data_IF_541738427017
#
_entry.id   IF_541738427017
#
_cell.length_a   1.000
_cell.length_b   1.000
_cell.length_c   1.000
_cell.angle_alpha   90.00
_cell.angle_beta   90.00
_cell.angle_gamma   90.00
#
_symmetry.space_group_name_H-M   'P 1'
#
loop_
_entity.id
_entity.type
_entity.pdbx_description
1 polymer ?
#
# COMPACT_ATOMS: atom_id res chain seq x y z
N UNK A 1 -13.49 15.65 -13.06
CA UNK A 1 -13.33 15.56 -11.24
C UNK A 1 -13.45 14.25 -10.94
N UNK A 2 -12.80 13.56 -9.97
CA UNK A 2 -13.20 12.48 -8.96
C UNK A 2 -13.39 12.68 -8.02
N UNK A 3 -14.49 11.42 -7.85
CA UNK A 3 -15.35 11.51 -6.86
C UNK A 3 -15.22 10.34 -5.91
N UNK A 4 -15.84 10.25 -4.57
CA UNK A 4 -15.08 9.53 -3.86
C UNK A 4 -15.31 8.00 -3.76
N UNK A 5 -16.54 7.90 -4.69
CA UNK A 5 -16.65 6.25 -5.25
C UNK A 5 -15.99 6.13 -6.29
N UNK A 6 -15.34 6.88 -7.11
CA UNK A 6 -14.03 6.41 -8.19
C UNK A 6 -13.05 6.40 -7.43
N UNK A 7 -12.84 6.84 -6.39
CA UNK A 7 -11.31 6.64 -5.20
C UNK A 7 -11.44 5.04 -4.60
N UNK A 8 -12.31 5.11 -4.30
CA UNK A 8 -13.06 3.39 -3.78
C UNK A 8 -12.70 2.82 -4.92
N UNK A 9 -13.39 2.37 -6.06
CA UNK A 9 -13.31 1.65 -7.25
C UNK A 9 -11.70 1.51 -7.50
N UNK A 10 -11.00 2.61 -7.79
CA UNK A 10 -9.51 2.70 -7.77
C UNK A 10 -8.53 2.03 -7.15
N UNK A 11 -8.92 2.22 -5.80
CA UNK A 11 -8.35 1.50 -4.87
C UNK A 11 -8.34 0.14 -4.74
N UNK A 12 -9.38 -0.14 -5.02
CA UNK A 12 -9.91 -1.76 -5.04
C UNK A 12 -9.07 -2.31 -6.29
N UNK A 13 -9.56 -1.74 -7.61
CA UNK A 13 -8.82 -2.08 -8.73
C UNK A 13 -7.11 -2.02 -8.41
N UNK A 14 -6.42 -1.77 -8.34
CA UNK A 14 -5.20 -1.47 -7.56
C UNK A 14 -5.14 -2.47 -6.70
N UNK A 15 -5.89 -2.78 -5.33
CA UNK A 15 -5.44 -4.21 -4.83
C UNK A 15 -5.72 -5.50 -5.08
N UNK A 16 -6.05 -5.41 -5.83
CA UNK A 16 -6.49 -6.48 -6.66
C UNK A 16 -5.54 -6.56 -7.62
N UNK A 17 -5.11 -6.09 -8.98
CA UNK A 17 -4.13 -6.36 -9.54
C UNK A 17 -2.35 -6.35 -8.93
N UNK A 18 -2.27 -5.98 -7.61
CA UNK A 18 -1.56 -6.13 -7.01
C UNK A 18 -1.34 -7.29 -6.06
N UNK A 19 -1.98 -8.32 -6.33
CA UNK A 19 -2.08 -9.47 -5.30
C UNK A 19 -2.22 -10.51 -6.47
N UNK A 20 -2.28 -10.33 -7.90
CA UNK A 20 -2.21 -11.49 -8.87
C UNK A 20 -0.66 -11.89 -9.05
N UNK A 21 -0.16 -13.08 -8.88
CA UNK A 21 0.85 -13.41 -8.84
C UNK A 21 1.76 -13.42 -10.07
N UNK A 22 0.76 -13.31 -11.11
CA UNK A 22 1.15 -13.35 -12.86
C UNK A 22 1.64 -11.87 -13.04
N UNK A 23 1.42 -10.70 -12.01
CA UNK A 23 1.07 -9.65 -12.55
C UNK A 23 1.84 -8.37 -11.45
N UNK A 24 2.03 -9.31 -10.42
CA UNK A 24 2.69 -8.54 -9.33
C UNK A 24 4.25 -8.30 -9.51
N UNK A 25 4.58 -9.18 -10.10
CA UNK A 25 6.21 -9.11 -10.85
C UNK A 25 6.07 -8.08 -11.68
N UNK A 26 6.77 -7.17 -11.73
CA UNK A 26 6.81 -5.78 -12.73
C UNK A 26 7.18 -5.65 -13.35
N UNK A 27 6.78 -6.86 -14.70
CA UNK A 27 6.99 -7.11 -16.09
C UNK A 27 6.98 -6.23 -16.99
N UNK A 28 5.94 -4.88 -16.82
CA UNK A 28 5.81 -3.76 -17.26
C UNK A 28 4.91 -2.93 -16.91
N UNK A 29 5.24 -1.44 -16.47
CA UNK A 29 4.46 -0.68 -16.13
C UNK A 29 3.31 -0.31 -16.18
N UNK A 30 3.43 -0.42 -17.84
CA UNK A 30 2.18 -0.07 -18.66
C UNK A 30 1.22 -1.27 -18.11
N UNK A 31 1.17 -2.28 -18.48
CA UNK A 31 0.54 -3.05 -18.21
C UNK A 31 -0.16 -3.17 -17.21
N UNK A 32 0.26 -3.17 -16.25
CA UNK A 32 -0.11 -3.02 -14.77
C UNK A 32 -1.62 -2.07 -14.50
N UNK A 33 -1.01 -0.63 -15.23
CA UNK A 33 -1.77 0.60 -15.52
C UNK A 33 -2.88 0.40 -16.12
N UNK A 34 -2.69 -0.67 -17.25
CA UNK A 34 -3.81 -1.02 -18.27
C UNK A 34 -4.81 -1.95 -17.50
N UNK A 35 -4.57 -3.06 -17.21
CA UNK A 35 -5.37 -3.78 -16.18
C UNK A 35 -6.50 -3.08 -14.78
N UNK A 36 -5.51 -2.05 -13.84
CA UNK A 36 -6.38 -1.58 -13.50
C UNK A 36 -7.19 -0.24 -13.89
N UNK A 37 -6.99 0.45 -15.38
CA UNK A 37 -8.29 0.88 -16.02
C UNK A 37 -9.08 0.38 -16.29
N UNK A 38 -8.85 -1.35 -16.49
CA UNK A 38 -10.20 -2.05 -17.44
C UNK A 38 -10.46 -2.51 -15.84
N UNK A 39 -9.60 -2.77 -15.01
CA UNK A 39 -11.42 -3.19 -14.18
C UNK A 39 -11.92 -1.97 -13.39
N UNK A 40 -11.30 -0.74 -13.37
CA UNK A 40 -11.89 0.40 -12.74
C UNK A 40 -13.39 0.69 -14.37
N UNK A 41 -13.23 0.80 -15.12
CA UNK A 41 -14.65 0.54 -16.15
C UNK A 41 -15.19 -0.30 -16.13
N UNK A 42 -15.16 -1.73 -15.82
CA UNK A 42 -15.98 -2.83 -15.82
C UNK A 42 -16.68 -2.82 -14.37
N UNK A 43 -16.37 -1.02 -13.48
CA UNK A 43 -16.78 -1.28 -12.24
C UNK A 43 -18.36 -1.36 -12.47
N UNK A 44 -19.37 -1.52 -11.76
CA UNK A 44 -20.62 -1.03 -12.25
C UNK A 44 -20.90 -0.21 -11.16
N UNK A 45 -20.21 0.31 -10.35
CA UNK A 45 -20.25 1.98 -9.74
C UNK A 45 -19.96 3.06 -10.41
N UNK A 46 -19.43 2.69 -11.35
CA UNK A 46 -18.87 4.19 -12.42
C UNK A 46 -19.48 4.26 -13.62
N UNK A 47 -19.95 5.64 -13.53
CA UNK A 47 -21.48 6.60 -14.27
C UNK A 47 -20.62 5.64 -15.79
N UNK A 48 -21.45 5.39 -16.95
CA UNK A 48 -22.05 5.26 -18.00
C UNK A 48 -21.14 6.16 -18.73
N UNK A 49 -19.52 6.28 -19.38
CA UNK A 49 -19.06 7.21 -19.67
C UNK A 49 -18.20 8.06 -19.25
N UNK A 50 -17.75 7.62 -17.80
CA UNK A 50 -16.74 8.46 -16.87
C UNK A 50 -15.17 6.74 -16.88
N UNK A 51 -15.33 6.72 -18.00
CA UNK A 51 -13.57 6.15 -18.51
C UNK A 51 -12.39 6.50 -18.03
N UNK A 52 -11.43 6.33 -17.46
CA UNK A 52 -10.27 6.50 -17.32
C UNK A 52 -9.31 5.68 -17.74
N UNK A 53 -8.21 6.46 -18.63
CA UNK A 53 -7.16 6.00 -19.42
C UNK A 53 -5.97 5.56 -17.58
N UNK A 54 -5.54 4.61 -18.40
CA UNK A 54 -3.95 4.25 -17.27
C UNK A 54 -3.46 5.20 -16.87
N UNK A 55 -2.93 6.31 -17.24
CA UNK A 55 -2.72 8.03 -16.91
C UNK A 55 -3.20 8.03 -15.92
N UNK A 56 -4.41 8.31 -16.15
CA UNK A 56 -5.57 9.05 -15.40
C UNK A 56 -5.55 8.37 -13.51
N UNK A 57 -5.70 7.16 -14.03
CA UNK A 57 -5.85 6.22 -12.55
C UNK A 57 -4.26 6.12 -12.34
N UNK A 58 -3.45 6.35 -12.85
CA UNK A 58 -1.53 6.43 -12.07
C UNK A 58 -1.92 7.77 -11.41
N UNK A 59 -1.99 8.99 -11.90
CA UNK A 59 -2.18 10.18 -11.46
C UNK A 59 -2.78 10.48 -10.27
N UNK A 60 -3.82 9.68 -10.33
CA UNK A 60 -5.00 9.90 -9.44
C UNK A 60 -4.62 9.16 -7.88
N UNK A 61 -4.16 7.82 -8.19
CA UNK A 61 -3.52 6.75 -7.19
C UNK A 61 -2.28 7.16 -6.55
N UNK A 62 -1.18 8.18 -7.71
CA UNK A 62 -0.21 8.27 -6.82
C UNK A 62 -0.73 9.91 -5.42
N UNK A 63 -1.53 10.52 -6.27
CA UNK A 63 -2.59 11.48 -5.22
C UNK A 63 -2.79 11.09 -3.64
N UNK A 64 -3.90 9.98 -3.83
CA UNK A 64 -4.47 8.86 -2.98
C UNK A 64 -2.93 8.21 -2.31
N UNK A 65 -2.54 7.65 -2.75
CA UNK A 65 -0.93 7.34 -1.56
C UNK A 65 -0.51 8.29 -1.03
N UNK A 66 -0.34 9.27 -1.48
CA UNK A 66 0.45 10.75 -0.94
C UNK A 66 -0.66 11.29 0.38
N UNK A 67 -1.67 11.15 0.30
CA UNK A 67 -2.35 11.45 1.42
C UNK A 67 -2.57 10.68 2.55
N UNK A 68 -2.69 8.96 2.27
CA UNK A 68 -2.53 8.12 2.76
C UNK A 68 -1.65 8.01 4.19
N UNK A 69 -0.60 7.92 3.05
CA UNK A 69 0.91 8.26 3.76
C UNK A 69 0.75 9.32 4.67
N UNK A 70 0.59 10.37 4.38
CA UNK A 70 0.21 11.71 5.35
C UNK A 70 -0.54 11.02 6.42
N UNK A 71 -1.54 10.75 5.88
CA UNK A 71 -2.68 10.19 7.93
C UNK A 71 -1.27 9.50 8.58
N UNK A 72 -1.20 8.46 7.69
CA UNK A 72 -0.53 7.16 8.39
C UNK A 72 0.74 7.74 9.86
N UNK A 73 1.17 8.83 8.92
CA UNK A 73 2.92 9.10 9.95
C UNK A 73 1.59 10.48 10.83
N UNK A 74 0.84 11.19 10.74
CA UNK A 74 -0.14 12.28 11.47
C UNK A 74 -0.90 11.20 12.95
N UNK A 75 -0.96 9.67 12.34
CA UNK A 75 -1.61 8.96 13.38
C UNK A 75 -0.78 8.25 14.30
N UNK A 76 0.41 7.97 13.94
CA UNK A 76 1.71 7.74 14.77
C UNK A 76 2.08 8.41 15.13
N UNK A 77 2.18 10.05 15.03
CA UNK A 77 2.86 11.02 15.64
C UNK A 77 1.64 11.14 16.86
N UNK A 78 0.44 10.93 16.60
CA UNK A 78 -0.85 11.06 17.47
C UNK A 78 -0.67 10.09 17.98
N UNK A 79 -0.34 8.63 18.31
CA UNK A 79 -0.14 7.60 19.00
C UNK A 79 0.71 7.69 19.46
N UNK A 80 1.71 8.01 19.71
CA UNK A 80 3.42 8.51 20.24
C UNK A 80 3.26 9.35 21.26
N UNK A 81 2.03 10.69 21.22
CA UNK A 81 2.06 11.57 22.20
C UNK A 81 0.89 11.52 23.04
N UNK A 82 0.29 10.30 22.47
CA UNK A 82 -0.56 9.58 23.50
C UNK A 82 -0.18 8.66 24.01
N UNK A 83 1.19 7.82 23.92
CA UNK A 83 1.65 7.39 24.72
C UNK A 83 3.04 7.95 25.79
N UNK A 84 2.88 9.16 25.36
CA UNK A 84 3.91 9.79 26.20
C UNK A 84 2.47 10.20 27.08
N UNK A 85 2.77 9.63 28.44
CA UNK A 85 1.60 9.53 29.72
C UNK A 85 1.87 11.16 30.57
N UNK A 86 2.45 12.07 29.97
CA UNK A 86 2.34 13.68 30.51
C UNK A 86 1.42 14.55 30.02
N UNK A 87 0.35 14.22 30.80
CA UNK A 87 -1.00 15.40 30.33
C UNK A 87 -0.47 16.51 30.32
N UNK A 88 -0.67 17.13 29.05
CA UNK A 88 -1.44 18.65 28.94
C UNK A 88 -2.65 19.08 28.60
N UNK A 89 -2.96 20.40 29.63
CA UNK A 89 -4.58 20.28 29.65
C UNK A 89 -5.06 21.08 28.35
N UNK A 90 -4.07 21.16 27.42
CA UNK A 90 -4.67 21.87 25.48
C UNK A 90 -5.32 20.59 24.83
N UNK A 91 -5.07 19.06 25.08
CA UNK A 91 -5.77 18.63 24.46
C UNK A 91 -6.91 17.73 24.98
N UNK A 92 -7.41 17.97 26.13
CA UNK A 92 -9.18 18.24 26.56
C UNK A 92 -9.50 19.49 25.48
N UNK A 93 -9.35 20.50 25.13
CA UNK A 93 -10.45 21.13 24.01
C UNK A 93 -10.13 20.76 22.72
N UNK A 94 -8.93 20.35 22.28
CA UNK A 94 -8.76 19.45 20.94
C UNK A 94 -10.15 18.65 20.54
N UNK A 95 -10.23 17.79 22.01
CA UNK A 95 -10.84 16.73 21.64
C UNK A 95 -12.31 17.56 21.55
N UNK A 96 -13.01 18.54 22.48
CA UNK A 96 -14.13 18.89 22.69
C UNK A 96 -14.55 19.72 21.06
N UNK A 97 -13.61 20.21 20.09
CA UNK A 97 -14.24 20.75 19.25
C UNK A 97 -13.94 19.81 18.06
N UNK A 98 -13.36 18.61 18.26
CA UNK A 98 -13.83 17.42 16.88
C UNK A 98 -15.22 16.81 17.04
N UNK A 99 -15.36 17.07 18.85
CA UNK A 99 -16.82 16.47 18.92
C UNK A 99 -18.28 16.18 18.44
N UNK A 100 -17.83 18.14 18.31
CA UNK A 100 -18.87 19.28 18.12
C UNK A 100 -19.88 19.25 16.80
N UNK A 101 -18.71 19.28 15.85
CA UNK A 101 -19.36 18.49 14.24
C UNK A 101 -19.65 16.82 13.94
N UNK A 102 -20.58 16.32 13.97
CA UNK A 102 -21.11 15.18 13.89
C UNK A 102 -20.94 14.87 11.99
N UNK A 103 -20.14 13.78 12.53
CA UNK A 103 -20.41 12.48 11.76
C UNK A 103 -19.43 11.34 12.06
N UNK A 104 -19.44 11.01 13.17
CA UNK A 104 -18.93 9.56 14.05
C UNK A 104 -18.72 8.63 13.63
N UNK A 105 -19.95 8.31 12.32
CA UNK A 105 -19.96 7.11 11.63
C UNK A 105 -18.86 6.80 10.76
N UNK A 106 -18.93 7.59 10.05
CA UNK A 106 -18.22 7.77 8.94
C UNK A 106 -16.84 8.06 9.02
N UNK A 107 -16.29 8.62 9.83
CA UNK A 107 -14.56 8.44 10.67
C UNK A 107 -14.45 7.14 11.34
N UNK A 108 -15.27 6.77 11.76
CA UNK A 108 -14.60 5.40 12.70
C UNK A 108 -15.03 4.39 11.22
N UNK A 109 -15.77 4.41 10.22
CA UNK A 109 -15.82 3.49 9.36
C UNK A 109 -14.20 3.71 8.30
N UNK A 110 -14.24 5.21 7.92
CA UNK A 110 -13.04 5.17 6.89
C UNK A 110 -11.71 4.87 7.86
N UNK A 111 -11.20 5.37 9.38
CA UNK A 111 -10.46 5.22 9.97
C UNK A 111 -10.55 3.07 9.95
N UNK A 112 -11.60 1.96 10.04
CA UNK A 112 -11.72 1.15 10.05
C UNK A 112 -11.03 0.62 9.09
N UNK A 113 -11.11 1.29 7.21
CA UNK A 113 -10.83 0.93 5.67
C UNK A 113 -9.81 1.59 5.57
N UNK A 114 -9.03 2.25 6.63
CA UNK A 114 -7.51 3.05 6.58
C UNK A 114 -6.68 1.89 7.63
N UNK A 115 -6.91 1.39 8.43
CA UNK A 115 -6.17 0.00 9.49
C UNK A 115 -5.90 -0.98 8.35
N UNK A 116 -7.36 -1.16 7.90
CA UNK A 116 -7.44 -2.02 6.76
C UNK A 116 -6.17 -2.49 5.89
N UNK A 117 -6.03 -1.24 5.24
CA UNK A 117 -5.60 -0.59 4.20
C UNK A 117 -4.04 -0.90 4.43
N UNK A 118 -3.77 0.18 5.65
CA UNK A 118 -2.32 -0.19 6.27
C UNK A 118 -1.71 -1.86 6.58
N UNK A 119 -2.53 -2.47 7.15
CA UNK A 119 -2.15 -3.86 7.54
C UNK A 119 -1.90 -4.24 5.78
N UNK A 120 -3.39 -4.71 4.99
CA UNK A 120 -2.60 -5.19 3.15
C UNK A 120 -0.93 -4.18 3.21
N UNK A 121 -0.94 -2.85 3.35
CA UNK A 121 0.24 -2.62 2.84
C UNK A 121 1.45 -2.86 3.54
N UNK A 122 1.38 -3.64 4.86
CA UNK A 122 2.05 -4.40 5.39
C UNK A 122 2.84 -5.25 4.65
N UNK A 123 1.88 -6.15 4.89
CA UNK A 123 1.84 -7.14 4.03
C UNK A 123 2.46 -7.54 2.70
N UNK A 124 2.21 -6.67 1.88
CA UNK A 124 2.83 -6.49 0.52
C UNK A 124 3.81 -5.76 0.57
N UNK A 125 4.40 -5.13 1.26
CA UNK A 125 6.16 -4.63 1.74
C UNK A 125 6.26 -5.66 1.91
N UNK A 126 6.17 -6.75 3.26
CA UNK A 126 6.92 -8.07 3.35
C UNK A 126 7.39 -9.05 2.19
N UNK A 127 5.90 -9.27 1.61
CA UNK A 127 6.08 -9.79 0.22
C UNK A 127 6.77 -9.43 -0.88
N UNK A 128 6.90 -8.15 -0.90
CA UNK A 128 8.16 -7.69 -1.95
C UNK A 128 9.67 -7.87 -1.53
N UNK A 129 9.70 -7.24 -0.23
CA UNK A 129 11.12 -7.78 0.23
C UNK A 129 11.77 -9.43 -0.04
N UNK A 130 10.38 -10.45 0.18
CA UNK A 130 10.61 -11.81 0.18
C UNK A 130 10.79 -12.07 -1.38
N UNK A 131 10.47 -11.29 -2.65
CA UNK A 131 10.35 -11.33 -3.79
C UNK A 131 11.62 -10.70 -4.35
N UNK A 132 12.19 -10.00 -3.47
CA UNK A 132 13.42 -9.15 -4.04
C UNK A 132 14.54 -10.05 -3.61
N UNK A 133 14.39 -10.81 -2.55
CA UNK A 133 15.59 -11.90 -1.33
C UNK A 133 15.52 -13.14 -2.68
N UNK A 134 14.38 -13.38 -2.88
CA UNK A 134 14.26 -14.63 -3.90
C UNK A 134 15.04 -14.58 -5.63
N UNK A 135 14.86 -13.25 -5.58
CA UNK A 135 15.57 -13.07 -7.09
C UNK A 135 16.98 -12.79 -6.98
N UNK A 136 17.42 -11.91 -5.76
CA UNK A 136 18.65 -12.02 -5.75
C UNK A 136 19.59 -13.54 -5.26
N UNK A 137 18.36 -14.18 -4.44
CA UNK A 137 19.21 -15.90 -4.97
C UNK A 137 19.33 -16.23 -5.85
N UNK A 138 18.23 -16.40 -6.79
CA UNK A 138 17.97 -17.05 -8.28
C UNK A 138 19.46 -16.89 -9.28
N UNK A 139 19.79 -15.20 -9.24
CA UNK A 139 20.78 -14.71 -9.76
C UNK A 139 21.83 -15.24 -9.41
N UNK A 140 22.16 -15.71 -8.28
CA UNK A 140 23.52 -16.01 -7.54
C UNK A 140 23.87 -17.68 -8.10
N UNK A 141 22.45 -18.08 -7.82
CA UNK A 141 22.28 -19.72 -8.28
C UNK A 141 22.44 -19.76 -9.83
N UNK A 142 22.12 -18.81 -10.24
CA UNK A 142 22.23 -19.04 -12.02
C UNK A 142 23.64 -18.81 -12.93
N UNK A 143 24.41 -17.96 -11.58
CA UNK A 143 26.10 -17.63 -12.20
C UNK A 143 26.95 -19.04 -12.67
N UNK A 144 27.19 -18.71 -13.55
CA UNK A 144 28.27 -20.08 -13.90
C UNK A 144 29.48 -20.10 -13.50
N UNK A 145 30.14 -18.78 -12.98
CA UNK A 145 31.35 -18.52 -12.51
C UNK A 145 31.84 -19.25 -11.18
N UNK A 146 32.65 -19.59 -10.68
CA UNK A 146 32.77 -19.78 -9.43
C UNK A 146 32.61 -18.43 -8.41
N UNK A 147 31.60 -18.65 -7.38
CA UNK A 147 31.11 -18.03 -6.82
C UNK A 147 32.36 -17.06 -5.72
N UNK A 148 32.65 -16.13 -5.40
CA UNK A 148 33.91 -15.32 -4.56
C UNK A 148 32.94 -16.31 -2.86
N UNK A 149 34.25 -16.27 -2.06
CA UNK A 149 33.67 -16.27 -0.30
C UNK A 149 32.53 -15.55 -0.10
N UNK A 150 32.62 -14.17 -0.27
CA UNK A 150 31.64 -12.93 -0.08
C UNK A 150 30.03 -13.59 -0.49
N UNK A 151 30.48 -13.57 -1.60
CA UNK A 151 28.83 -13.93 -2.31
C UNK A 151 28.35 -15.91 -1.84
N UNK A 152 29.46 -16.59 -1.44
CA UNK A 152 28.41 -17.88 -0.55
C UNK A 152 28.45 -17.75 0.43
N UNK A 153 28.85 -16.66 1.29
CA UNK A 153 28.46 -16.31 2.88
C UNK A 153 27.08 -15.65 2.39
N UNK A 154 26.65 -14.66 1.01
CA UNK A 154 25.51 -13.71 1.33
C UNK A 154 24.83 -14.77 0.75
N UNK A 155 24.74 -16.10 -0.46
CA UNK A 155 23.98 -16.86 -0.88
C UNK A 155 23.30 -17.63 0.70
N UNK A 156 24.33 -18.06 1.20
CA UNK A 156 23.84 -19.22 2.95
C UNK A 156 23.04 -18.02 3.61
N UNK A 157 22.93 -17.03 3.88
CA UNK A 157 22.62 -16.13 4.96
C UNK A 157 20.98 -16.04 3.80
N UNK A 158 20.81 -15.70 2.58
CA UNK A 158 19.55 -15.44 2.31
C UNK A 158 18.78 -17.01 2.22
N UNK A 159 19.73 -18.30 2.39
CA UNK A 159 18.56 -18.99 2.38
C UNK A 159 18.11 -19.89 3.82
N UNK A 160 19.06 -19.23 4.51
CA UNK A 160 18.39 -18.98 6.03
C UNK A 160 17.55 -17.88 6.49
N UNK A 161 17.24 -16.86 5.59
CA UNK A 161 16.29 -15.62 5.93
C UNK A 161 15.12 -16.34 4.93
N UNK A 162 15.21 -17.17 3.98
CA UNK A 162 14.04 -18.00 3.49
C UNK A 162 13.61 -19.37 4.35
N UNK A 163 14.24 -20.07 5.00
CA UNK A 163 13.88 -21.21 5.48
C UNK A 163 13.58 -21.22 7.17
N UNK A 164 14.33 -20.05 7.67
CA UNK A 164 13.61 -20.30 9.06
C UNK A 164 13.00 -18.66 9.62
N UNK A 165 12.61 -17.98 8.48
CA UNK A 165 11.49 -16.67 8.65
C UNK A 165 9.92 -17.05 7.92
#
# INVERSE_FOLDING_TARGET
MWTPVEDIVLISAWLNTSKDPVVANEQRQGAFWKRIAAYFAASPKIAAGAHREEGNCKQRWHKINTQVNKFCGAFEAALDTMNVEERSPGVKAAKAKLKKNGKNGDLKETLSKFEGMWEIKQKDLVSKERVTTKRLLESLIAKKEALDESEVALKKKLIDELLFN
#
